data_IF_739576279699
#
_entry.id   IF_739576279699
#
_cell.length_a   1.000
_cell.length_b   1.000
_cell.length_c   1.000
_cell.angle_alpha   90.00
_cell.angle_beta   90.00
_cell.angle_gamma   90.00
#
_symmetry.space_group_name_H-M   'P 1'
#
loop_
_entity.id
_entity.type
_entity.pdbx_description
1 polymer ?
#
# COMPACT_ATOMS: atom_id res chain seq x y z
N UNK A 1 1.33 5.68 27.80
CA UNK A 1 2.40 5.94 27.08
C UNK A 1 3.50 6.21 27.31
N UNK A 2 3.79 7.29 27.60
CA UNK A 2 5.30 7.63 28.07
C UNK A 2 5.95 6.94 29.23
N UNK A 3 5.18 6.29 30.12
CA UNK A 3 5.78 5.04 31.55
C UNK A 3 6.16 3.90 30.51
N UNK A 4 5.55 3.79 29.47
CA UNK A 4 5.66 2.22 28.52
C UNK A 4 7.45 2.70 27.98
N UNK A 5 7.68 3.38 27.08
CA UNK A 5 8.56 3.99 26.85
C UNK A 5 9.92 3.73 27.34
N UNK A 6 9.43 4.25 28.73
CA UNK A 6 10.95 4.53 29.41
C UNK A 6 11.39 2.90 30.21
N UNK A 7 10.33 2.47 30.44
CA UNK A 7 10.50 0.36 30.64
C UNK A 7 11.28 -0.38 29.53
N UNK A 8 10.64 0.22 28.44
CA UNK A 8 11.24 -0.57 26.90
C UNK A 8 12.96 -0.49 26.81
N UNK A 9 13.68 0.47 27.78
CA UNK A 9 14.86 0.95 27.09
C UNK A 9 15.10 1.30 25.32
N UNK A 10 13.88 2.54 25.03
CA UNK A 10 14.06 3.12 23.94
C UNK A 10 14.50 4.39 23.80
N UNK A 11 15.67 4.77 24.47
CA UNK A 11 16.13 5.92 24.24
C UNK A 11 15.84 6.97 23.17
N UNK A 12 15.81 6.95 22.60
CA UNK A 12 15.48 7.68 20.76
C UNK A 12 13.92 7.63 20.39
N UNK A 13 13.02 7.57 21.42
CA UNK A 13 11.19 7.26 20.30
C UNK A 13 10.97 8.69 20.53
N UNK A 14 11.31 9.67 19.16
CA UNK A 14 10.07 10.84 19.44
C UNK A 14 8.83 10.45 18.51
N UNK A 15 7.71 10.70 19.36
CA UNK A 15 6.70 10.96 19.32
C UNK A 15 5.74 12.33 18.73
N UNK A 16 5.67 11.74 17.50
CA UNK A 16 5.20 13.06 16.63
C UNK A 16 3.73 13.10 16.55
N UNK A 17 3.21 13.85 16.95
CA UNK A 17 1.42 14.03 17.28
C UNK A 17 0.74 14.25 15.47
N UNK A 18 0.29 13.35 15.46
CA UNK A 18 -1.34 13.43 14.15
C UNK A 18 -1.89 15.05 13.95
N UNK A 19 -1.97 15.47 12.66
CA UNK A 19 -2.80 16.45 13.14
C UNK A 19 -4.43 16.12 12.56
N UNK A 20 -5.37 15.95 13.40
CA UNK A 20 -6.44 15.58 13.28
C UNK A 20 -7.62 16.12 12.31
N UNK A 21 -6.86 16.37 11.31
CA UNK A 21 -8.15 17.26 10.27
C UNK A 21 -7.84 16.75 8.82
N UNK A 22 -7.75 15.22 8.39
CA UNK A 22 -7.63 14.45 7.30
C UNK A 22 -8.01 15.47 5.79
N UNK A 23 -9.52 15.69 6.22
CA UNK A 23 -10.17 16.47 4.86
C UNK A 23 -10.75 17.77 5.56
N UNK A 24 -11.04 18.50 5.15
CA UNK A 24 -12.23 19.71 5.45
C UNK A 24 -13.76 19.04 5.76
N UNK A 25 -14.18 18.87 6.73
CA UNK A 25 -15.84 17.83 7.01
C UNK A 25 -16.50 18.37 5.73
N UNK A 26 -16.72 19.61 5.14
CA UNK A 26 -17.60 19.59 3.90
C UNK A 26 -17.05 19.27 2.32
N UNK A 27 -15.40 18.87 2.17
CA UNK A 27 -14.94 18.00 1.47
C UNK A 27 -14.10 17.08 1.79
N UNK A 28 -14.69 15.79 2.09
CA UNK A 28 -14.69 14.57 2.41
C UNK A 28 -14.35 13.51 0.77
N UNK A 29 -13.45 13.52 0.39
CA UNK A 29 -13.00 12.59 -0.92
C UNK A 29 -13.47 11.17 -0.74
N UNK A 30 -14.73 11.03 -2.15
CA UNK A 30 -15.17 9.23 -1.61
C UNK A 30 -13.93 8.73 -2.35
N UNK A 31 -13.22 7.40 -1.89
CA UNK A 31 -12.28 7.14 -2.95
C UNK A 31 -13.16 5.38 -2.68
N UNK A 32 -12.86 5.17 -4.22
CA UNK A 32 -13.30 4.07 -4.65
C UNK A 32 -12.35 3.27 -5.62
N UNK A 33 -12.45 2.31 -5.13
CA UNK A 33 -11.82 0.76 -5.97
C UNK A 33 -12.14 0.01 -6.83
N UNK A 34 -11.90 -0.85 -7.51
CA UNK A 34 -12.17 -2.04 -8.91
C UNK A 34 -12.11 -3.14 -8.34
N UNK A 35 -12.97 -4.12 -8.43
CA UNK A 35 -12.88 -5.57 -8.13
C UNK A 35 -13.24 -6.20 -9.48
N UNK A 36 -12.63 -6.25 -10.12
CA UNK A 36 -12.95 -7.40 -11.62
C UNK A 36 -13.35 -8.34 -11.37
N UNK A 37 -12.65 -9.21 -10.11
CA UNK A 37 -12.56 -10.89 -9.58
C UNK A 37 -13.92 -10.89 -9.07
N UNK A 38 -14.54 -9.83 -8.31
CA UNK A 38 -15.19 -10.32 -7.42
C UNK A 38 -16.37 -11.28 -7.09
N UNK A 39 -16.90 -11.97 -8.47
CA UNK A 39 -17.86 -13.08 -8.94
C UNK A 39 -16.85 -14.41 -8.55
N UNK A 40 -15.43 -14.08 -8.43
CA UNK A 40 -14.30 -15.47 -9.11
C UNK A 40 -13.74 -15.75 -7.56
N UNK A 41 -14.48 -17.71 -7.58
CA UNK A 41 -13.12 -18.05 -6.35
C UNK A 41 -11.82 -18.49 -7.03
N UNK A 42 -10.56 -18.33 -5.95
CA UNK A 42 -9.64 -18.96 -6.35
C UNK A 42 -9.47 -20.13 -6.07
N UNK A 43 -10.29 -20.84 -4.85
CA UNK A 43 -10.84 -22.49 -4.43
C UNK A 43 -11.28 -22.93 -5.83
N UNK A 44 -11.87 -22.67 -6.65
CA UNK A 44 -12.80 -23.52 -7.83
C UNK A 44 -12.34 -22.84 -9.14
N UNK A 45 -11.74 -21.38 -9.61
CA UNK A 45 -11.18 -21.26 -10.65
C UNK A 45 -9.98 -21.26 -10.84
N UNK A 46 -9.68 -21.76 -12.15
CA UNK A 46 -8.15 -21.70 -12.59
C UNK A 46 -7.46 -20.13 -12.44
N UNK A 47 -5.83 -20.36 -12.44
CA UNK A 47 -5.30 -19.39 -12.48
C UNK A 47 -5.33 -18.41 -13.66
N UNK A 48 -5.50 -19.35 -15.40
CA UNK A 48 -5.77 -19.19 -16.57
C UNK A 48 -7.02 -17.88 -16.67
N UNK A 49 -8.09 -18.10 -15.88
CA UNK A 49 -9.17 -17.49 -16.06
C UNK A 49 -8.98 -15.92 -15.14
N UNK A 50 -8.47 -16.13 -14.43
CA UNK A 50 -8.19 -14.46 -13.61
C UNK A 50 -7.09 -13.93 -14.15
N UNK A 51 -6.08 -14.41 -15.42
CA UNK A 51 -5.24 -13.69 -16.37
C UNK A 51 -6.17 -13.55 -17.74
N UNK A 52 -7.27 -13.94 -18.15
CA UNK A 52 -8.05 -13.60 -19.15
C UNK A 52 -8.71 -12.54 -18.68
N UNK A 53 -9.36 -12.32 -17.36
CA UNK A 53 -10.54 -11.57 -17.01
C UNK A 53 -9.34 -10.05 -17.03
N UNK A 54 -8.00 -10.04 -16.06
CA UNK A 54 -7.44 -9.45 -16.46
C UNK A 54 -7.20 -8.46 -17.36
N UNK A 55 -6.37 -9.48 -18.33
CA UNK A 55 -6.62 -9.15 -19.50
C UNK A 55 -7.77 -8.45 -20.33
N UNK A 56 -8.80 -8.57 -20.20
CA UNK A 56 -9.88 -7.90 -20.50
C UNK A 56 -9.69 -6.53 -19.61
N UNK A 57 -9.73 -6.53 -18.62
CA UNK A 57 -10.14 -5.10 -17.95
C UNK A 57 -8.90 -4.65 -18.34
N UNK A 58 -7.43 -4.98 -18.73
CA UNK A 58 -6.32 -3.99 -19.38
C UNK A 58 -6.89 -3.27 -20.56
N UNK A 59 -7.84 -4.12 -21.15
CA UNK A 59 -7.90 -3.55 -22.58
C UNK A 59 -9.25 -1.90 -22.34
N UNK A 60 -10.08 -2.38 -21.13
CA UNK A 60 -10.87 -1.74 -21.37
C UNK A 60 -10.16 -0.20 -21.17
N UNK A 61 -9.05 -0.48 -19.65
CA UNK A 61 -8.22 0.89 -19.24
C UNK A 61 -6.90 0.60 -20.09
N UNK A 62 -6.87 0.40 -21.42
CA UNK A 62 -5.92 0.41 -22.38
C UNK A 62 -5.15 2.20 -22.53
N UNK A 63 -5.86 2.96 -22.30
CA UNK A 63 -5.03 4.61 -22.49
C UNK A 63 -4.61 5.15 -21.13
N UNK A 64 -4.66 4.21 -19.83
CA UNK A 64 -4.52 4.01 -18.38
C UNK A 64 -3.00 3.34 -18.41
N UNK A 65 -1.61 4.22 -17.81
CA UNK A 65 -0.41 3.62 -17.63
C UNK A 65 -0.47 2.72 -16.06
N UNK A 66 -0.34 1.58 -16.52
CA UNK A 66 -0.51 0.23 -15.29
C UNK A 66 0.51 0.20 -14.64
N UNK A 67 0.28 0.61 -12.84
CA UNK A 67 1.33 0.18 -11.75
C UNK A 67 0.95 -0.37 -10.89
N UNK A 68 2.14 -1.63 -10.62
CA UNK A 68 1.87 -2.19 -9.59
C UNK A 68 2.42 -2.51 -8.69
N UNK A 69 1.61 -2.80 -6.96
CA UNK A 69 2.32 -2.70 -6.42
C UNK A 69 1.99 -3.76 -5.15
N UNK A 70 3.38 -4.06 -4.40
CA UNK A 70 3.13 -4.96 -3.87
C UNK A 70 4.21 -4.99 -2.04
N UNK A 71 3.53 -5.70 -1.46
CA UNK A 71 4.18 -5.43 -0.07
C UNK A 71 4.86 -7.05 0.59
N UNK A 72 6.02 -7.34 1.15
CA UNK A 72 6.56 -8.54 1.84
C UNK A 72 6.68 -7.71 3.07
N UNK A 73 6.65 -9.28 4.14
CA UNK A 73 6.31 -9.26 5.43
C UNK A 73 7.58 -10.44 5.79
N UNK A 74 9.03 -10.91 5.84
CA UNK A 74 9.58 -11.85 6.20
C UNK A 74 10.22 -11.75 7.66
N UNK A 75 10.58 -12.65 8.36
CA UNK A 75 11.70 -12.64 9.30
C UNK A 75 12.55 -11.72 9.50
N UNK A 76 12.76 -10.29 10.31
CA UNK A 76 13.70 -9.70 10.03
C UNK A 76 13.37 -8.61 9.06
N UNK A 77 12.73 -8.97 8.12
CA UNK A 77 12.39 -8.14 6.73
C UNK A 77 10.95 -7.79 6.36
N UNK A 78 11.23 -6.62 5.76
CA UNK A 78 9.86 -5.73 5.17
C UNK A 78 10.47 -5.12 4.30
N UNK A 79 9.93 -5.50 3.08
CA UNK A 79 9.73 -4.82 1.88
C UNK A 79 8.76 -4.19 0.93
N UNK A 80 8.74 -3.14 0.10
CA UNK A 80 7.62 -3.29 -0.81
C UNK A 80 8.56 -2.87 -2.19
N UNK A 81 7.41 -3.12 -3.31
CA UNK A 81 7.82 -3.04 -4.38
C UNK A 81 6.52 -2.20 -5.35
N UNK A 82 7.49 -1.89 -6.36
CA UNK A 82 6.40 -0.68 -7.74
C UNK A 82 6.97 -1.27 -8.55
N UNK A 83 5.83 -1.42 -9.81
CA UNK A 83 6.59 -1.69 -11.01
C UNK A 83 5.26 -0.59 -11.98
N UNK A 84 6.69 0.50 -12.27
CA UNK A 84 5.83 1.31 -13.61
C UNK A 84 6.35 1.02 -14.88
N UNK A 85 5.14 0.12 -16.06
CA UNK A 85 6.17 0.12 -17.00
C UNK A 85 6.74 -0.71 -16.97
N UNK A 86 7.85 -0.60 -17.36
CA UNK A 86 9.20 -1.22 -17.53
C UNK A 86 9.98 -1.06 -16.11
N UNK A 87 9.49 -0.04 -15.70
CA UNK A 87 10.85 0.37 -14.27
C UNK A 87 10.12 0.26 -13.13
N UNK A 88 11.70 -0.38 -12.16
CA UNK A 88 10.76 -1.01 -10.88
C UNK A 88 11.45 0.02 -9.54
N UNK A 89 11.23 0.19 -8.96
CA UNK A 89 11.75 0.52 -7.70
C UNK A 89 11.33 -0.44 -6.29
N UNK A 90 11.90 -0.58 -5.49
CA UNK A 90 11.87 -1.63 -4.41
C UNK A 90 12.69 -0.57 -3.08
N UNK A 91 11.93 -0.95 -2.04
CA UNK A 91 11.98 0.12 -0.61
C UNK A 91 12.11 -0.97 0.38
N UNK A 92 13.34 -1.20 1.52
CA UNK A 92 13.01 -1.67 2.12
C UNK A 92 12.76 -1.25 3.67
N UNK A 93 11.42 -1.40 3.86
CA UNK A 93 10.97 -0.58 5.24
C UNK A 93 11.81 -1.06 7.09
N UNK A 94 11.28 -0.37 7.72
CA UNK A 94 12.10 -0.90 9.06
C UNK A 94 11.44 -2.54 9.23
N UNK A 95 12.30 -3.60 10.33
CA UNK A 95 11.64 -4.56 10.46
C UNK A 95 10.51 -4.84 11.24
N UNK A 96 10.04 -3.42 12.16
CA UNK A 96 9.11 -3.28 12.82
C UNK A 96 7.66 -3.14 12.07
N UNK A 97 7.67 -3.03 10.91
CA UNK A 97 6.37 -2.64 10.20
C UNK A 97 5.63 -3.89 9.98
N UNK A 98 4.22 -3.75 9.85
CA UNK A 98 3.73 -5.00 9.12
C UNK A 98 3.15 -4.93 7.95
N UNK A 99 3.01 -6.06 7.51
CA UNK A 99 2.42 -6.54 5.63
C UNK A 99 1.20 -5.19 5.60
N UNK A 100 0.42 -5.25 6.34
CA UNK A 100 -0.33 -4.38 5.62
C UNK A 100 0.33 -2.77 5.60
N UNK A 101 1.05 -2.61 6.69
CA UNK A 101 2.14 -1.01 6.06
C UNK A 101 3.16 -1.47 4.75
N UNK A 102 3.52 -2.19 4.80
CA UNK A 102 4.52 -3.05 3.54
C UNK A 102 3.29 -2.30 2.25
N UNK A 103 1.96 -2.89 2.14
CA UNK A 103 1.38 -2.99 0.91
C UNK A 103 0.72 -1.34 0.72
N UNK A 104 0.14 -0.83 1.88
CA UNK A 104 0.19 0.79 1.87
C UNK A 104 1.23 1.46 1.63
N UNK A 105 2.59 1.35 1.96
CA UNK A 105 3.78 2.32 1.58
C UNK A 105 4.48 1.75 -0.23
N UNK A 106 3.74 0.74 -0.61
CA UNK A 106 4.12 0.18 -2.37
C UNK A 106 2.99 0.86 -2.57
N UNK A 107 1.86 1.20 -2.42
CA UNK A 107 0.57 2.46 -3.25
C UNK A 107 1.09 3.56 -2.83
N UNK A 108 2.01 4.30 -1.60
CA UNK A 108 2.09 5.52 -1.48
C UNK A 108 3.19 5.86 -2.34
N UNK A 109 4.16 5.28 -2.61
CA UNK A 109 5.49 5.24 -3.54
C UNK A 109 5.01 5.03 -5.09
N UNK A 110 4.24 4.38 -5.08
CA UNK A 110 3.67 4.23 -6.73
C UNK A 110 3.22 5.93 -6.85
N UNK A 111 2.37 6.54 -6.16
CA UNK A 111 1.72 7.58 -6.36
C UNK A 111 2.73 8.55 -6.45
N UNK A 112 3.57 8.77 -6.04
CA UNK A 112 5.08 9.50 -5.77
C UNK A 112 5.70 9.71 -6.81
N UNK A 113 5.86 8.37 -7.56
CA UNK A 113 6.27 8.60 -8.83
C UNK A 113 5.55 9.00 -9.75
N UNK A 114 4.31 9.14 -10.19
CA UNK A 114 3.26 9.84 -11.34
C UNK A 114 4.32 11.08 -10.91
N UNK A 115 4.74 11.13 -12.43
CA UNK A 115 5.51 12.69 -13.02
C UNK A 115 4.46 13.74 -13.74
N UNK A 116 4.33 14.85 -13.41
CA UNK A 116 3.79 15.73 -14.32
C UNK A 116 4.44 15.70 -15.94
N UNK A 117 5.04 15.20 -16.11
CA UNK A 117 5.34 15.08 -17.87
C UNK A 117 4.73 13.79 -18.45
N UNK A 118 4.31 12.93 -17.51
CA UNK A 118 3.85 11.48 -18.10
C UNK A 118 2.48 11.74 -18.42
N UNK A 119 1.91 10.74 -19.14
CA UNK A 119 0.67 10.22 -18.97
C UNK A 119 -0.60 10.85 -18.01
N UNK A 120 -1.30 10.98 -17.74
CA UNK A 120 -2.60 12.19 -16.54
C UNK A 120 -3.14 10.62 -16.32
N UNK A 121 -3.24 9.32 -17.07
CA UNK A 121 -4.36 8.36 -16.60
C UNK A 121 -3.46 7.47 -16.20
N UNK A 122 -4.05 6.92 -14.60
CA UNK A 122 -2.66 5.75 -14.08
C UNK A 122 -4.07 4.54 -13.50
N UNK A 123 -3.99 3.34 -14.04
CA UNK A 123 -4.29 2.37 -13.08
C UNK A 123 -3.26 1.31 -12.21
N UNK A 124 -3.86 1.76 -10.85
CA UNK A 124 -2.91 1.40 -9.60
C UNK A 124 -3.33 0.10 -9.09
N UNK A 125 -2.54 -1.10 -9.27
CA UNK A 125 -3.21 -2.61 -9.14
C UNK A 125 -2.62 -3.12 -7.98
N UNK A 126 -2.69 -3.76 -6.69
CA UNK A 126 -2.74 -4.10 -5.72
C UNK A 126 -3.43 -5.53 -5.26
N UNK A 127 -2.70 -6.31 -4.99
CA UNK A 127 -3.32 -7.78 -4.44
C UNK A 127 -3.72 -7.46 -2.87
N UNK A 128 -3.82 -6.30 -1.87
CA UNK A 128 -4.16 -6.09 -0.86
C UNK A 128 -5.28 -5.16 -0.77
N UNK A 129 -6.19 -5.91 -0.48
CA UNK A 129 -7.32 -6.06 -0.28
C UNK A 129 -7.77 -4.95 0.82
N UNK A 130 -7.11 -5.48 1.96
CA UNK A 130 -7.11 -4.77 3.46
C UNK A 130 -6.72 -3.44 3.41
N UNK A 131 -5.73 -3.22 2.22
CA UNK A 131 -5.57 -1.44 2.37
C UNK A 131 -6.33 -0.34 1.33
N UNK A 132 -7.05 -1.50 0.40
CA UNK A 132 -7.95 -0.62 -0.16
C UNK A 132 -9.49 -0.49 0.48
N UNK A 133 -9.93 -1.33 1.26
CA UNK A 133 -10.87 -1.22 2.22
C UNK A 133 -10.35 -0.16 3.14
N UNK A 134 -9.32 0.00 3.95
CA UNK A 134 -9.02 0.74 4.51
C UNK A 134 -8.93 2.16 3.87
N UNK A 135 -8.83 2.55 2.89
CA UNK A 135 -8.71 3.82 2.00
C UNK A 135 -10.45 3.97 1.76
N UNK A 136 -11.53 3.16 1.51
CA UNK A 136 -12.50 3.53 1.37
C UNK A 136 -13.22 3.37 2.35
N UNK A 137 -13.18 3.06 4.04
CA UNK A 137 -13.54 3.39 5.02
C UNK A 137 -12.71 4.18 6.24
N UNK A 138 -11.98 5.00 5.59
CA UNK A 138 -11.13 5.83 5.94
C UNK A 138 -11.82 6.71 7.50
N UNK A 139 -11.35 7.07 8.70
CA UNK A 139 -11.78 7.53 9.62
C UNK A 139 -10.37 8.53 10.09
N UNK A 140 -10.80 9.31 11.15
CA UNK A 140 -9.87 9.81 12.26
C UNK A 140 -8.69 8.95 12.81
N UNK A 141 -8.95 7.85 12.75
CA UNK A 141 -8.14 6.88 13.50
C UNK A 141 -7.56 6.16 12.66
N UNK A 142 -7.50 6.41 10.87
CA UNK A 142 -6.85 5.71 9.73
C UNK A 142 -5.20 5.77 10.20
N UNK A 143 -4.99 4.39 9.34
CA UNK A 143 -3.17 4.68 9.54
C UNK A 143 -2.55 5.85 8.69
N UNK A 144 -1.69 5.91 9.60
CA UNK A 144 -0.71 7.06 8.92
C UNK A 144 -0.66 7.04 7.29
N UNK A 145 -0.14 5.98 6.75
CA UNK A 145 0.69 5.29 5.54
C UNK A 145 -1.10 5.90 4.80
N UNK A 146 -2.10 5.23 4.93
CA UNK A 146 -3.50 5.52 4.62
C UNK A 146 -3.85 6.81 4.31
N UNK A 147 -3.68 7.71 4.79
CA UNK A 147 -4.17 9.13 5.90
C UNK A 147 -3.22 9.74 4.41
N UNK A 148 -1.91 9.33 4.23
CA UNK A 148 -0.99 10.19 3.33
C UNK A 148 -1.09 9.72 1.56
N UNK A 149 -1.76 8.37 1.18
CA UNK A 149 -2.24 7.92 0.15
C UNK A 149 -3.29 8.56 -0.38
N UNK A 150 -4.28 9.22 0.73
CA UNK A 150 -5.85 9.97 0.43
C UNK A 150 -5.27 11.38 -0.07
N UNK A 151 -4.06 11.68 0.53
CA UNK A 151 -4.14 12.96 0.71
C UNK A 151 -3.09 13.32 -0.49
N UNK A 152 -2.25 12.90 -1.41
CA UNK A 152 -1.68 12.81 -2.10
C UNK A 152 -2.27 12.54 -3.63
N UNK A 153 -3.36 11.47 -3.20
CA UNK A 153 -4.59 10.84 -4.38
C UNK A 153 -5.43 12.38 -4.65
N UNK A 154 -5.55 12.77 -3.63
CA UNK A 154 -6.81 14.43 -3.65
C UNK A 154 -5.59 15.21 -4.25
N UNK A 155 -4.29 15.25 -3.75
CA UNK A 155 -3.79 16.53 -4.90
C UNK A 155 -3.61 16.07 -6.26
N UNK A 156 -3.49 14.98 -6.79
CA UNK A 156 -3.25 14.65 -8.12
C UNK A 156 -4.59 15.09 -8.71
N UNK A 157 -5.84 14.18 -8.16
CA UNK A 157 -6.77 14.21 -8.35
C UNK A 157 -6.99 16.27 -8.73
N UNK A 158 -6.87 16.86 -7.96
CA UNK A 158 -6.75 18.43 -8.21
C UNK A 158 -5.90 19.06 -9.17
N UNK A 159 -4.94 18.55 -9.42
CA UNK A 159 -3.60 18.08 -10.45
C UNK A 159 -4.77 18.07 -12.10
N UNK A 160 -5.92 17.53 -11.74
CA UNK A 160 -5.82 16.93 -13.39
C UNK A 160 -5.45 15.28 -13.66
N UNK A 161 -5.54 14.94 -12.73
CA UNK A 161 -5.00 13.32 -12.74
C UNK A 161 -6.25 12.55 -13.05
N UNK A 162 -6.03 11.07 -13.38
CA UNK A 162 -7.10 10.27 -13.37
C UNK A 162 -6.49 9.18 -12.80
N UNK A 163 -6.95 8.65 -11.56
CA UNK A 163 -6.16 7.65 -10.73
C UNK A 163 -7.37 6.69 -10.48
N UNK A 164 -6.94 5.02 -10.99
CA UNK A 164 -8.22 4.23 -10.51
C UNK A 164 -7.35 3.15 -9.74
N UNK A 165 -8.02 3.12 -8.79
CA UNK A 165 -7.33 1.46 -7.59
C UNK A 165 -8.16 0.45 -7.51
N UNK A 166 -7.54 -0.78 -8.45
CA UNK A 166 -7.73 -1.99 -8.85
C UNK A 166 -7.36 -3.36 -8.16
N UNK A 167 -8.24 -3.90 -7.63
CA UNK A 167 -8.16 -5.43 -6.99
C UNK A 167 -7.09 -6.35 -7.64
N UNK A 168 -6.41 -6.57 -7.72
CA UNK A 168 -5.76 -7.89 -8.40
C UNK A 168 -5.45 -9.21 -7.46
N UNK A 169 -6.03 -10.48 -7.54
CA UNK A 169 -5.72 -11.89 -6.88
C UNK A 169 -4.22 -11.96 -7.21
N UNK A 170 -3.70 -12.12 -6.11
CA UNK A 170 -2.16 -12.64 -5.72
C UNK A 170 -1.89 -14.09 -6.58
N UNK A 171 -0.42 -14.17 -6.68
CA UNK A 171 -0.08 -15.48 -6.95
C UNK A 171 -1.17 -16.04 -8.64
N UNK A 172 -1.61 -15.50 -9.15
CA UNK A 172 -2.13 -16.12 -10.25
C UNK A 172 -1.28 -15.53 -11.60
N UNK A 173 -0.17 -15.51 -11.62
CA UNK A 173 0.64 -15.29 -12.76
C UNK A 173 0.75 -14.07 -13.58
N UNK A 174 -0.25 -13.20 -12.93
CA UNK A 174 -0.10 -11.73 -13.81
C UNK A 174 0.83 -11.10 -13.55
N UNK A 175 1.83 -11.08 -14.60
CA UNK A 175 3.20 -10.99 -14.51
C UNK A 175 3.91 -9.28 -14.18
N UNK A 176 2.98 -8.18 -14.39
CA UNK A 176 3.35 -7.10 -13.21
C UNK A 176 3.27 -7.26 -11.48
N UNK A 177 2.61 -7.91 -11.32
CA UNK A 177 1.56 -8.49 -9.88
C UNK A 177 3.28 -9.38 -9.29
N UNK A 178 3.74 -10.22 -10.69
CA UNK A 178 4.41 -11.28 -9.81
C UNK A 178 6.19 -10.48 -9.69
N UNK A 179 6.43 -9.60 -10.40
CA UNK A 179 7.40 -8.92 -10.53
C UNK A 179 7.40 -8.07 -9.54
N UNK A 180 6.40 -6.55 -8.91
CA UNK A 180 6.07 -6.10 -7.94
C UNK A 180 6.56 -6.76 -6.93
N UNK A 181 5.97 -8.10 -6.69
CA UNK A 181 6.54 -9.30 -5.40
C UNK A 181 7.79 -9.51 -5.64
N UNK A 182 8.75 -10.00 -6.88
CA UNK A 182 9.76 -9.89 -6.95
C UNK A 182 10.56 -9.06 -6.28
N UNK A 183 10.35 -7.77 -6.80
CA UNK A 183 10.81 -6.24 -6.17
C UNK A 183 10.88 -6.33 -4.96
N UNK A 184 10.09 -6.67 -4.38
CA UNK A 184 9.29 -6.25 -2.61
C UNK A 184 9.97 -7.50 -1.98
N UNK A 185 10.78 -8.44 -2.27
CA UNK A 185 11.37 -9.58 -1.93
C UNK A 185 13.61 -9.14 -1.69
N UNK A 186 13.32 -8.70 -3.06
CA UNK A 186 14.87 -8.25 -3.31
C UNK A 186 15.01 -6.80 -3.05
N UNK A 187 14.37 -5.66 -2.67
CA UNK A 187 14.41 -4.61 -2.18
C UNK A 187 15.72 -4.56 -1.11
N UNK A 188 16.44 -3.63 -1.46
CA UNK A 188 17.69 -3.25 -0.61
C UNK A 188 17.73 -1.60 -0.13
N UNK A 189 17.11 -0.78 -0.87
CA UNK A 189 17.27 0.60 -0.65
C UNK A 189 16.52 0.94 0.48
N UNK A 190 17.45 1.53 1.88
CA UNK A 190 16.31 1.69 3.01
C UNK A 190 16.14 2.81 2.60
N UNK A 191 14.02 2.97 3.03
CA UNK A 191 13.33 3.67 3.27
C UNK A 191 13.00 4.48 4.43
N UNK A 192 13.38 5.79 4.45
CA UNK A 192 13.56 6.87 6.59
C UNK A 192 12.42 6.60 6.86
N UNK A 193 11.54 5.77 6.64
CA UNK A 193 10.01 6.23 6.88
C UNK A 193 10.13 5.96 8.24
N UNK A 194 9.13 6.67 9.88
CA UNK A 194 8.74 6.46 10.86
C UNK A 194 8.25 5.01 10.78
N UNK A 195 8.47 4.04 11.63
CA UNK A 195 7.07 3.06 12.27
C UNK A 195 5.83 3.28 12.81
N UNK A 196 4.98 3.47 12.40
CA UNK A 196 3.37 3.72 12.67
C UNK A 196 3.55 2.62 14.26
N UNK A 197 2.92 3.42 15.05
CA UNK A 197 2.40 3.14 16.54
C UNK A 197 1.91 2.09 16.57
N UNK A 198 0.68 1.62 15.93
CA UNK A 198 0.19 0.58 15.31
C UNK A 198 0.61 -0.93 15.48
N UNK A 199 2.33 -0.27 14.75
CA UNK A 199 2.97 -1.71 14.43
C UNK A 199 3.82 -2.15 15.49
N UNK A 200 4.03 -0.45 15.98
CA UNK A 200 5.01 -1.01 17.26
C UNK A 200 4.34 -1.76 18.40
N UNK A 201 3.03 -1.22 18.96
CA UNK A 201 2.03 -2.01 19.88
C UNK A 201 2.41 -3.14 19.74
N UNK A 202 2.19 -3.63 18.05
CA UNK A 202 2.32 -5.23 17.72
C UNK A 202 3.55 -5.93 18.78
N UNK A 203 4.22 -5.21 18.09
CA UNK A 203 5.92 -5.76 18.56
C UNK A 203 5.78 -5.48 20.24
N UNK A 204 5.57 -4.44 21.09
CA UNK A 204 5.68 -4.41 22.50
C UNK A 204 4.74 -5.26 23.03
N UNK A 205 3.77 -5.78 22.40
CA UNK A 205 2.29 -6.35 22.88
C UNK A 205 3.66 -8.05 22.88
N UNK A 206 3.88 -8.29 21.69
CA UNK A 206 4.28 -9.58 22.06
C UNK A 206 6.02 -9.50 23.05
N UNK A 207 6.70 -9.07 22.98
CA UNK A 207 7.49 -8.85 23.60
C UNK A 207 6.97 -9.08 25.79
N UNK A 208 6.27 -8.61 26.29
CA UNK A 208 5.52 -8.65 26.82
C UNK A 208 5.14 -9.76 27.12
N UNK A 209 4.74 -10.32 26.41
CA UNK A 209 4.17 -11.77 26.66
C UNK A 209 4.95 -12.99 26.48
N UNK A 210 6.06 -12.78 25.95
CA UNK A 210 7.39 -13.53 26.18
C UNK A 210 8.26 -13.61 27.32
N UNK A 211 8.15 -12.16 27.85
CA UNK A 211 8.83 -12.06 29.54
C UNK A 211 7.69 -13.03 30.36
N UNK A 212 6.46 -12.49 30.27
CA UNK A 212 5.92 -12.86 31.55
C UNK A 212 5.18 -14.17 30.82
#
# INVERSE_FOLDING_TARGET
MKLLVSELYLPNVNIQQRNLLLFQPWNTPRFHYINPFASYSKSTVAPVVFQRVFAYHRSEYRMFSAIFTDGLKRAGYVGCGVVIENVTHGYRLHPSCSIFTAEAVAIYRALQSIDSNMPRKYCIYTDSMSVLEALESYNDQCHPVVCKILDITSQLYSKGFDIVFCWLPSHVGIIGNEQADSVARSATTHLPLEVPLMDMKRVIMHHIFTIW
#
